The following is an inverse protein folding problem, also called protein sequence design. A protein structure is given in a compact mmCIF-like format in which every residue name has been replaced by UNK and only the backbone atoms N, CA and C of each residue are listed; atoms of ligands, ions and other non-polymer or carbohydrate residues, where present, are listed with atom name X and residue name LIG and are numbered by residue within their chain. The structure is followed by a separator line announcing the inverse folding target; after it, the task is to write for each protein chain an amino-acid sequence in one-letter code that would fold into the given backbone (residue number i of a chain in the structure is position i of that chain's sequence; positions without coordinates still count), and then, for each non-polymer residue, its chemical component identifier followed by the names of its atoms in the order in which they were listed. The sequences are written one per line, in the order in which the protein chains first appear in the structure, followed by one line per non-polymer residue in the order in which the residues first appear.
data_IF_238925047682
#
_entry.id   IF_238925047682
#
_cell.length_a   1.000
_cell.length_b   1.000
_cell.length_c   1.000
_cell.angle_alpha   90.00
_cell.angle_beta   90.00
_cell.angle_gamma   90.00
#
_symmetry.space_group_name_H-M   'P 1'
#
loop_
_entity.id
_entity.type
_entity.pdbx_description
1 polymer ?
#
# COMPACT_ATOMS: atom_id res chain seq x y z
N UNK A 1 -8.18 -3.82 -10.07
CA UNK A 1 -7.84 -4.34 -8.11
C UNK A 1 -7.94 -3.05 -7.96
N UNK A 2 -8.64 -3.50 -6.20
CA UNK A 2 -8.96 -2.52 -5.11
C UNK A 2 -8.11 -2.58 -4.17
N UNK A 3 -7.94 -1.46 -3.58
CA UNK A 3 -7.44 -1.48 -2.10
C UNK A 3 -8.23 -0.59 -1.10
N UNK A 4 -8.68 -2.09 0.01
CA UNK A 4 -9.59 -1.14 1.09
C UNK A 4 -8.72 -0.91 1.85
N UNK A 5 -9.11 0.45 2.93
CA UNK A 5 -8.33 0.07 4.10
C UNK A 5 -9.23 -0.58 5.15
N UNK A 6 -8.40 -0.82 6.39
CA UNK A 6 -9.35 -1.16 7.29
C UNK A 6 -10.25 -0.26 7.98
N UNK A 7 -10.30 0.92 7.69
CA UNK A 7 -11.06 1.66 8.11
C UNK A 7 -12.46 2.02 6.95
N UNK A 8 -12.14 1.09 6.03
CA UNK A 8 -13.22 1.34 4.71
C UNK A 8 -13.23 1.87 4.08
N UNK A 9 -11.91 2.54 3.56
CA UNK A 9 -11.86 3.82 2.62
C UNK A 9 -11.54 2.77 0.84
N UNK A 10 -12.28 3.17 0.05
CA UNK A 10 -11.98 2.36 -0.99
C UNK A 10 -10.76 2.91 -2.13
N UNK A 11 -9.58 2.58 -2.54
CA UNK A 11 -8.94 3.43 -3.47
C UNK A 11 -9.19 2.31 -4.36
N UNK A 12 -9.07 3.45 -5.79
CA UNK A 12 -9.68 3.05 -7.31
C UNK A 12 -8.61 3.54 -8.63
N UNK A 13 -7.73 2.47 -8.71
CA UNK A 13 -6.41 2.32 -9.74
C UNK A 13 -6.59 2.78 -11.20
N UNK A 14 -7.80 3.69 -11.40
CA UNK A 14 -8.60 3.33 -12.56
C UNK A 14 -7.79 4.86 -13.76
N UNK A 15 -7.07 5.27 -13.50
CA UNK A 15 -6.61 6.69 -14.08
C UNK A 15 -5.13 6.33 -14.44
N UNK A 16 -4.66 5.26 -13.95
CA UNK A 16 -2.75 5.01 -14.03
C UNK A 16 -2.61 3.86 -15.50
N UNK A 17 -1.98 4.71 -16.27
CA UNK A 17 -1.55 4.13 -17.67
C UNK A 17 -0.76 2.19 -17.18
N UNK A 18 -0.22 2.54 -15.74
CA UNK A 18 0.57 1.18 -15.95
C UNK A 18 -0.19 0.64 -14.38
N UNK A 19 -1.10 0.63 -13.78
CA UNK A 19 -2.11 0.47 -12.83
C UNK A 19 -1.18 -0.94 -11.92
N UNK A 20 -0.67 -2.02 -12.67
CA UNK A 20 -0.32 -2.79 -11.73
C UNK A 20 1.14 -2.92 -11.48
N UNK A 21 2.35 -1.81 -12.13
CA UNK A 21 3.46 -1.18 -11.42
C UNK A 21 3.25 -0.08 -10.32
N UNK A 22 2.13 0.88 -10.13
CA UNK A 22 2.21 1.49 -9.14
C UNK A 22 1.63 0.52 -7.95
N UNK A 23 0.24 -0.26 -8.00
CA UNK A 23 -0.05 -1.28 -7.14
C UNK A 23 1.38 -2.03 -6.81
N UNK A 24 2.38 -2.62 -7.22
CA UNK A 24 3.94 -3.05 -6.84
C UNK A 24 4.17 -2.62 -5.99
N UNK A 25 4.02 -0.99 -6.21
CA UNK A 25 5.31 -0.24 -5.34
C UNK A 25 4.46 0.12 -4.24
N UNK A 26 3.04 0.41 -3.91
CA UNK A 26 2.22 0.50 -3.16
C UNK A 26 2.44 -0.76 -1.48
N UNK A 27 1.86 -1.60 -2.43
CA UNK A 27 2.79 -3.14 -1.67
C UNK A 27 4.26 -2.86 -1.21
N UNK A 28 5.29 -2.29 -1.83
CA UNK A 28 6.29 -2.25 -1.33
C UNK A 28 6.55 -1.12 -0.32
N UNK A 29 5.86 -0.15 -0.07
CA UNK A 29 6.49 0.76 0.61
C UNK A 29 5.46 0.38 1.96
N UNK A 30 4.29 -0.46 2.05
CA UNK A 30 3.06 -0.63 3.11
C UNK A 30 4.29 -1.76 3.90
N UNK A 31 5.31 -2.60 2.98
CA UNK A 31 5.99 -3.55 3.55
C UNK A 31 7.01 -2.91 4.48
N UNK A 32 7.73 -2.16 3.66
CA UNK A 32 8.74 -1.02 4.02
C UNK A 32 8.31 -0.31 5.56
N UNK A 33 7.42 0.01 5.14
CA UNK A 33 6.85 0.51 6.78
C UNK A 33 6.04 0.25 7.89
N UNK A 34 5.96 -1.44 7.46
CA UNK A 34 5.00 -2.38 8.50
C UNK A 34 6.93 -2.89 9.54
N UNK A 35 7.75 -3.08 8.59
CA UNK A 35 8.87 -3.50 8.97
C UNK A 35 9.84 -2.18 10.08
N UNK A 36 9.25 -0.41 9.83
CA UNK A 36 10.44 -0.07 10.54
C UNK A 36 9.85 0.21 11.87
N UNK A 37 8.29 -0.29 11.81
CA UNK A 37 7.33 0.08 13.17
C UNK A 37 7.46 -1.27 14.03
N UNK A 38 8.48 -1.64 13.48
CA UNK A 38 8.80 -3.54 14.39
C UNK A 38 10.20 -3.13 14.94
N UNK A 39 10.99 -2.00 15.18
CA UNK A 39 12.40 -1.61 15.75
C UNK A 39 12.44 -0.56 16.74
N UNK A 40 11.19 0.08 17.24
CA UNK A 40 10.82 0.77 18.34
C UNK A 40 10.10 0.07 19.21
N UNK A 41 10.65 -0.81 19.77
CA UNK A 41 10.68 -1.31 20.94
C UNK A 41 12.06 -1.20 21.84
N UNK A 42 12.63 -0.51 22.32
CA UNK A 42 13.62 -0.59 23.29
C UNK A 42 13.10 -0.20 24.78
#
# INVERSE_FOLDING_TARGET
MELVTVDGFDFWFMGFLSYKKAFKYVEQAVSICRMATTTTSI
#
